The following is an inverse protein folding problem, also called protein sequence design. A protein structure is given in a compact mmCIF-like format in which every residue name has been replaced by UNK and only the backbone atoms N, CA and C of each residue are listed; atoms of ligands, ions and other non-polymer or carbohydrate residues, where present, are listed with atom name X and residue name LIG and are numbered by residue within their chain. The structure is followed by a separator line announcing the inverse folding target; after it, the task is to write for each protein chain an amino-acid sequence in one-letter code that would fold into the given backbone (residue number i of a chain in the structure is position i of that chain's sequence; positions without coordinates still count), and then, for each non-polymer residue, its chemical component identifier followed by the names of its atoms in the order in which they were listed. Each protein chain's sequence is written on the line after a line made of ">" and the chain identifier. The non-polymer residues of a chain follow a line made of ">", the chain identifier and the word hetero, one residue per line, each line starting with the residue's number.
data_IF_507689695982
#
_entry.id   IF_507689695982
#
_cell.length_a   1.000
_cell.length_b   1.000
_cell.length_c   1.000
_cell.angle_alpha   90.00
_cell.angle_beta   90.00
_cell.angle_gamma   90.00
#
_symmetry.space_group_name_H-M   'P 1'
#
loop_
_entity.id
_entity.type
_entity.pdbx_description
1 polymer ?
#
# COMPACT_ATOMS: atom_id res chain seq x y z
N UNK A 1 -5.37 8.89 -2.04
CA UNK A 1 -5.20 9.32 -3.49
C UNK A 1 -5.97 10.60 -3.51
N UNK A 2 -5.21 11.81 -4.28
CA UNK A 2 -6.03 13.40 -4.51
C UNK A 2 -6.71 12.79 -5.53
N UNK A 3 -7.35 13.93 -5.95
CA UNK A 3 -8.97 14.00 -7.11
C UNK A 3 -8.50 13.96 -8.20
N UNK A 4 -6.64 14.48 -8.34
CA UNK A 4 -6.22 14.46 -9.63
C UNK A 4 -4.55 14.18 -9.22
N UNK A 5 -3.94 14.19 -10.18
CA UNK A 5 -2.33 14.16 -10.37
C UNK A 5 -1.50 15.14 -9.56
N UNK A 6 -1.70 16.12 -9.69
CA UNK A 6 -1.32 17.29 -8.44
C UNK A 6 -1.47 17.07 -7.15
N UNK A 7 -3.14 16.81 -6.41
CA UNK A 7 -3.00 16.34 -5.35
C UNK A 7 -2.31 15.15 -4.99
N UNK A 8 -2.05 13.98 -5.92
CA UNK A 8 -1.25 13.28 -5.50
C UNK A 8 0.04 13.36 -5.03
N UNK A 9 0.73 14.34 -5.76
CA UNK A 9 2.26 14.37 -6.00
C UNK A 9 2.31 15.34 -4.98
N UNK A 10 1.20 16.27 -4.52
CA UNK A 10 1.24 16.91 -3.16
C UNK A 10 1.13 16.50 -2.11
N UNK A 11 0.33 15.47 -1.92
CA UNK A 11 0.30 14.43 -0.87
C UNK A 11 1.51 13.49 -0.74
N UNK A 12 1.88 12.91 -1.44
CA UNK A 12 3.52 12.45 -1.56
C UNK A 12 4.63 13.61 -1.20
N UNK A 13 4.29 14.68 -1.70
CA UNK A 13 5.69 15.66 -1.55
C UNK A 13 5.32 15.86 -0.08
N UNK A 14 3.89 16.68 0.61
CA UNK A 14 4.15 16.19 2.07
C UNK A 14 4.03 14.82 2.63
N UNK A 15 4.02 13.55 2.59
CA UNK A 15 3.89 12.66 2.66
C UNK A 15 2.73 12.39 3.98
N UNK A 16 1.84 13.18 3.38
CA UNK A 16 0.37 13.02 3.89
C UNK A 16 -0.63 12.18 3.34
N UNK A 17 -0.87 11.04 4.71
CA UNK A 17 -1.54 9.68 4.80
C UNK A 17 -2.26 9.73 6.28
N UNK A 18 -3.11 8.91 5.98
CA UNK A 18 -3.91 8.28 7.30
C UNK A 18 -3.92 7.08 7.31
N UNK A 19 -4.43 6.51 8.22
CA UNK A 19 -5.34 4.46 8.31
C UNK A 19 -6.68 4.56 8.92
N UNK A 20 -7.57 5.89 8.89
CA UNK A 20 -8.63 5.92 8.99
C UNK A 20 -9.73 5.08 8.22
N UNK A 21 -8.88 4.82 6.84
CA UNK A 21 -10.17 3.94 6.42
C UNK A 21 -10.43 2.96 6.97
N UNK A 22 -11.68 2.09 6.77
CA UNK A 22 -12.32 0.83 7.06
C UNK A 22 -11.52 -0.45 6.90
N UNK A 23 -10.79 -0.57 5.69
CA UNK A 23 -9.82 -1.71 5.30
C UNK A 23 -8.75 -1.62 6.80
N UNK A 24 -8.15 -0.11 7.50
CA UNK A 24 -7.23 -0.32 8.21
C UNK A 24 -7.65 -1.47 9.93
N UNK A 25 -8.67 -0.99 9.78
CA UNK A 25 -9.70 -1.71 11.02
C UNK A 25 -9.35 -3.34 11.64
N UNK A 26 -9.07 -3.76 11.01
CA UNK A 26 -8.39 -5.27 11.60
C UNK A 26 -6.82 -5.38 11.33
N UNK A 27 -6.68 -4.16 11.01
CA UNK A 27 -4.39 -4.43 10.73
C UNK A 27 -3.88 -4.14 11.83
N UNK A 28 -3.05 -4.51 12.31
CA UNK A 28 -2.41 -4.55 13.72
C UNK A 28 -1.45 -3.19 13.54
N UNK A 29 -1.62 -2.71 14.76
CA UNK A 29 -0.87 -1.58 14.85
C UNK A 29 0.73 -1.29 14.89
N UNK A 30 1.33 -2.64 14.86
CA UNK A 30 2.81 -2.86 14.72
C UNK A 30 2.99 -2.66 13.11
N UNK A 31 1.85 -3.43 12.22
CA UNK A 31 1.78 -3.31 10.68
C UNK A 31 1.64 -1.65 10.57
N UNK A 32 0.86 -0.96 11.27
CA UNK A 32 0.82 0.82 11.14
C UNK A 32 2.16 1.63 11.29
N UNK A 33 2.79 0.72 11.95
CA UNK A 33 4.44 1.80 13.14
C UNK A 33 5.18 1.33 11.86
N UNK A 34 5.02 0.40 11.49
CA UNK A 34 6.02 -0.19 10.17
C UNK A 34 5.92 0.71 9.41
N UNK A 35 4.73 0.84 8.57
CA UNK A 35 4.74 1.64 7.54
C UNK A 35 4.62 3.65 7.52
N UNK A 36 4.51 3.28 9.37
CA UNK A 36 4.87 5.10 9.45
C UNK A 36 6.26 5.24 9.37
N UNK A 37 7.26 4.27 9.97
CA UNK A 37 8.08 4.46 9.80
C UNK A 37 9.19 4.52 8.55
N UNK A 38 8.18 4.34 7.77
CA UNK A 38 8.84 4.14 6.04
C UNK A 38 8.39 5.34 5.24
N UNK A 39 7.12 5.78 5.38
CA UNK A 39 6.50 6.82 4.62
C UNK A 39 7.03 7.96 5.58
N UNK A 40 8.23 8.23 5.77
CA UNK A 40 8.54 9.58 6.47
C UNK A 40 9.10 10.16 5.40
N UNK A 41 8.85 11.70 5.11
CA UNK A 41 9.33 12.69 4.32
C UNK A 41 11.39 13.28 4.44
N UNK A 42 11.19 13.07 5.49
CA UNK A 42 13.08 13.29 5.65
C UNK A 42 13.46 11.78 5.47
N UNK A 43 14.38 11.63 4.39
CA UNK A 43 14.99 10.03 4.30
C UNK A 43 16.09 9.80 5.63
N UNK A 44 16.78 10.63 6.23
CA UNK A 44 17.90 10.12 6.95
C UNK A 44 16.94 9.80 8.28
N UNK A 45 15.53 10.18 8.52
CA UNK A 45 14.56 9.87 9.00
C UNK A 45 13.70 8.53 9.03
N UNK A 46 14.06 8.32 7.49
CA UNK A 46 13.25 6.59 7.08
C UNK A 46 14.25 5.18 7.50
N UNK A 47 13.48 4.46 8.00
CA UNK A 47 14.02 3.19 8.74
C UNK A 47 14.33 2.74 7.56
N UNK A 48 15.67 1.87 7.46
CA UNK A 48 16.95 1.51 6.77
C UNK A 48 16.17 0.29 6.56
N UNK A 49 16.79 -0.79 5.73
CA UNK A 49 16.47 -2.07 5.11
C UNK A 49 17.12 -2.98 5.82
N UNK A 50 17.98 -2.78 6.97
CA UNK A 50 18.94 -3.84 8.17
C UNK A 50 17.91 -3.65 9.27
N UNK A 51 17.45 -2.64 9.74
CA UNK A 51 16.73 -1.98 10.91
C UNK A 51 14.69 -2.14 10.45
N UNK A 52 14.27 -2.54 9.31
CA UNK A 52 13.24 -3.58 8.96
C UNK A 52 13.60 -4.58 9.32
N UNK A 53 14.23 -5.68 9.04
CA UNK A 53 13.80 -7.03 9.07
C UNK A 53 14.87 -6.85 10.83
N UNK A 54 14.52 -6.23 11.49
CA UNK A 54 15.21 -6.41 12.67
C UNK A 54 13.20 -5.90 14.07
N UNK A 55 12.05 -5.30 13.25
CA UNK A 55 11.13 -4.24 13.29
C UNK A 55 10.25 -5.53 13.61
N UNK A 56 9.61 -5.44 14.93
CA UNK A 56 8.47 -6.40 15.69
C UNK A 56 7.77 -7.04 14.83
N UNK A 57 6.79 -6.19 13.91
CA UNK A 57 5.89 -6.56 12.58
C UNK A 57 6.42 -7.52 12.20
N UNK A 58 7.46 -7.58 11.23
CA UNK A 58 8.34 -8.18 10.75
C UNK A 58 9.10 -9.95 11.24
N UNK A 59 9.54 -9.50 12.39
CA UNK A 59 10.17 -10.55 13.30
C UNK A 59 9.20 -11.35 14.22
N UNK A 60 7.95 -11.08 14.04
CA UNK A 60 6.66 -11.91 14.63
C UNK A 60 7.13 -12.89 13.71
N UNK A 61 7.28 -14.25 14.57
CA UNK A 61 6.71 -15.19 14.21
C UNK A 61 5.53 -15.54 14.18
N UNK A 62 4.75 -16.26 13.22
CA UNK A 62 3.40 -17.02 13.89
C UNK A 62 3.25 -17.70 15.06
N UNK A 63 3.00 -17.47 16.19
CA UNK A 63 2.35 -18.26 16.56
C UNK A 63 1.91 -19.63 16.86
N UNK A 64 2.46 -20.54 16.92
CA UNK A 64 2.18 -21.87 16.88
C UNK A 64 0.76 -21.97 17.90
N UNK A 65 -0.37 -22.32 17.29
CA UNK A 65 -1.73 -21.90 17.38
C UNK A 65 -1.76 -23.07 18.94
N UNK A 66 -1.65 -22.36 19.73
CA UNK A 66 -1.44 -22.87 21.30
C UNK A 66 -2.99 -23.01 22.39
N UNK A 67 -3.51 -21.71 21.63
CA UNK A 67 -4.94 -21.35 22.31
C UNK A 67 -5.89 -21.05 21.50
N UNK A 68 -6.91 -21.69 21.88
CA UNK A 68 -8.54 -21.26 20.92
C UNK A 68 -8.39 -19.51 20.21
N UNK A 69 -8.19 -19.14 21.38
CA UNK A 69 -7.89 -16.98 20.89
C UNK A 69 -7.31 -17.08 19.62
N UNK A 70 -6.15 -17.60 20.17
CA UNK A 70 -4.96 -17.27 19.00
C UNK A 70 -5.39 -17.73 16.97
N UNK A 71 -6.32 -18.55 17.03
CA UNK A 71 -6.66 -18.41 15.73
C UNK A 71 -7.23 -17.91 15.18
N UNK A 72 -8.45 -17.01 15.65
CA UNK A 72 -9.43 -15.92 15.40
C UNK A 72 -8.04 -14.71 15.01
N UNK A 73 -7.00 -14.97 15.03
CA UNK A 73 -6.08 -13.59 14.61
C UNK A 73 -5.28 -14.36 13.53
N UNK A 74 -5.48 -15.58 13.75
CA UNK A 74 -4.10 -16.15 13.03
C UNK A 74 -4.51 -16.18 11.19
N UNK A 75 -5.64 -15.71 10.57
CA UNK A 75 -6.24 -15.96 9.28
C UNK A 75 -7.30 -14.79 8.84
N UNK A 76 -7.29 -13.65 9.18
CA UNK A 76 -8.05 -12.74 8.80
C UNK A 76 -7.68 -12.51 7.22
N UNK A 77 -7.96 -12.88 6.39
CA UNK A 77 -7.75 -13.22 5.01
C UNK A 77 -8.03 -11.77 4.55
N UNK A 78 -7.10 -10.80 3.95
CA UNK A 78 -7.32 -9.24 3.66
C UNK A 78 -8.14 -9.39 2.65
N UNK A 79 -8.85 -8.61 2.51
CA UNK A 79 -9.87 -8.51 1.09
C UNK A 79 -9.48 -8.14 0.27
N UNK A 80 -9.20 -8.51 -0.70
CA UNK A 80 -8.42 -8.08 -1.96
C UNK A 80 -9.32 -6.98 -2.80
N UNK A 81 -10.42 -7.33 -2.73
CA UNK A 81 -11.00 -5.78 -3.25
C UNK A 81 -10.84 -5.00 -3.48
N UNK A 82 -10.22 -4.11 -2.97
CA UNK A 82 -9.74 -2.64 -3.52
C UNK A 82 -8.13 -2.90 -4.17
N UNK A 83 -7.45 -3.45 -3.72
CA UNK A 83 -6.18 -4.37 -5.15
C UNK A 83 -6.55 -4.82 -6.35
N UNK A 84 -7.71 -5.54 -6.49
CA UNK A 84 -8.51 -6.11 -7.82
C UNK A 84 -8.64 -5.06 -8.65
N UNK A 85 -9.47 -3.79 -8.12
CA UNK A 85 -10.03 -2.34 -8.69
C UNK A 85 -8.86 -1.79 -9.13
N UNK A 86 -7.57 -1.55 -8.49
CA UNK A 86 -6.86 -1.02 -8.62
C UNK A 86 -5.48 -1.41 -9.98
N UNK A 87 -5.53 -2.60 -9.76
CA UNK A 87 -4.72 -3.26 -11.22
C UNK A 87 -5.73 -3.38 -11.88
N UNK A 88 -7.33 -3.28 -12.04
CA UNK A 88 -7.59 -3.08 -13.45
C UNK A 88 -7.73 -1.89 -14.07
N UNK A 89 -7.85 -1.24 -12.72
CA UNK A 89 -7.75 0.80 -13.64
C UNK A 89 -6.43 1.34 -14.23
N UNK A 90 -5.16 0.28 -13.34
CA UNK A 90 -4.09 0.52 -14.03
C UNK A 90 -3.51 0.01 -14.96
N UNK A 91 -4.31 -1.28 -15.69
CA UNK A 91 -4.26 -2.20 -16.80
C UNK A 91 -4.71 -0.97 -17.94
N UNK A 92 -5.87 -0.75 -17.47
CA UNK A 92 -6.86 0.33 -17.97
C UNK A 92 -6.45 1.47 -18.60
N UNK A 93 -5.64 2.20 -17.50
CA UNK A 93 -4.71 3.19 -17.94
C UNK A 93 -3.81 3.53 -19.16
N UNK A 94 -3.34 2.18 -18.87
CA UNK A 94 -1.88 1.14 -19.92
C UNK A 94 -2.38 1.22 -21.38
N UNK A 95 -3.45 0.56 -21.43
CA UNK A 95 -4.20 -0.09 -22.94
C UNK A 95 -4.61 1.53 -23.40
N UNK A 96 -5.17 2.37 -22.42
CA UNK A 96 -5.60 3.48 -22.94
C UNK A 96 -4.55 4.58 -23.66
N UNK A 97 -3.29 4.85 -22.81
CA UNK A 97 -2.26 5.62 -23.08
C UNK A 97 -1.23 4.93 -24.30
N UNK A 98 -1.98 3.54 -24.47
CA UNK A 98 -0.69 2.93 -26.07
C UNK A 98 -2.17 3.21 -26.93
N UNK A 99 -3.01 3.40 -27.13
CA UNK A 99 -4.09 3.99 -28.26
C UNK A 99 -3.52 5.24 -28.48
N UNK A 100 -3.48 5.93 -27.23
CA UNK A 100 -3.38 7.84 -27.49
C UNK A 100 -1.55 7.56 -28.35
N UNK A 101 -0.83 6.95 -28.07
CA UNK A 101 0.11 6.83 -28.56
C UNK A 101 0.30 6.29 -29.85
N UNK A 102 -0.09 5.31 -30.27
CA UNK A 102 -0.55 5.05 -31.72
C UNK A 102 -1.30 6.13 -32.61
N UNK A 103 -2.14 7.02 -32.07
CA UNK A 103 -2.91 8.18 -32.89
C UNK A 103 -1.45 9.38 -32.82
N UNK A 104 -0.82 9.42 -31.96
CA UNK A 104 -0.08 10.64 -32.16
C UNK A 104 1.02 9.92 -32.82
N UNK A 105 1.29 9.13 -32.93
CA UNK A 105 2.24 8.71 -34.12
C UNK A 105 1.81 8.69 -35.29
N UNK A 106 0.02 9.01 -35.23
CA UNK A 106 0.30 8.98 -37.05
C UNK A 106 -0.72 8.14 -37.43
N UNK A 107 -1.05 6.74 -36.74
CA UNK A 107 -1.81 5.66 -37.31
C UNK A 107 -3.53 5.86 -36.99
N UNK A 108 -3.41 6.52 -37.84
CA UNK A 108 -5.14 6.04 -38.09
C UNK A 108 -6.00 5.18 -38.13
N UNK A 109 -6.82 4.26 -36.63
CA UNK A 109 -7.50 3.40 -36.70
C UNK A 109 -8.39 3.49 -37.28
#
# INVERSE_FOLDING_TARGET
>A
MGDNDNDTYTNINRANYDFDDEAFTDISDEAKDFISKLLVKNKDKRLQAKECLTHSWLTRRPKLVSTPKDEETAEKKLSTKKLRRFVIRRRWQKAVNALLALKRMGMTL
#
